data_IF_609239799349
#
_entry.id   IF_609239799349
#
_cell.length_a   1.000
_cell.length_b   1.000
_cell.length_c   1.000
_cell.angle_alpha   90.00
_cell.angle_beta   90.00
_cell.angle_gamma   90.00
#
_symmetry.space_group_name_H-M   'P 1'
#
loop_
_entity.id
_entity.type
_entity.pdbx_description
1 polymer ?
#
# COMPACT_ATOMS: atom_id res chain seq x y z
N UNK A 1 18.11 11.09 1.33
CA UNK A 1 17.02 10.55 1.15
C UNK A 1 17.05 9.46 2.74
N UNK A 2 18.14 9.28 2.93
CA UNK A 2 18.07 7.77 4.43
C UNK A 2 18.26 8.76 5.83
N UNK A 3 18.22 10.00 5.43
CA UNK A 3 17.83 10.53 6.94
C UNK A 3 16.66 11.23 7.02
N UNK A 4 15.27 10.68 5.97
CA UNK A 4 14.02 10.60 5.78
C UNK A 4 13.66 9.24 7.05
N UNK A 5 14.79 8.45 6.41
CA UNK A 5 14.35 6.99 6.46
C UNK A 5 14.50 6.86 8.69
N UNK A 6 15.01 6.92 8.25
CA UNK A 6 16.10 6.95 10.47
C UNK A 6 15.40 8.04 10.94
N UNK A 7 14.72 9.08 10.59
CA UNK A 7 14.21 9.74 11.43
C UNK A 7 13.40 9.40 12.70
N UNK A 8 12.26 8.20 12.21
CA UNK A 8 11.74 7.63 13.78
C UNK A 8 12.54 6.79 14.36
N UNK A 9 13.57 6.29 14.09
CA UNK A 9 14.32 5.48 14.75
C UNK A 9 15.70 6.72 15.51
N UNK A 10 15.77 7.66 15.04
CA UNK A 10 16.22 8.91 15.87
C UNK A 10 15.69 9.17 17.00
N UNK A 11 14.04 9.55 16.77
CA UNK A 11 13.33 10.02 17.79
C UNK A 11 13.40 8.86 18.96
N UNK A 12 13.33 7.92 18.33
CA UNK A 12 13.32 6.56 19.03
C UNK A 12 14.38 6.58 20.06
N UNK A 13 15.62 7.39 19.51
CA UNK A 13 16.87 6.93 20.66
C UNK A 13 18.07 5.70 19.89
N UNK A 14 17.87 5.16 19.11
CA UNK A 14 18.37 4.84 18.34
C UNK A 14 19.89 5.42 17.51
N UNK A 15 20.92 4.41 17.74
CA UNK A 15 22.56 4.92 17.74
C UNK A 15 22.67 5.08 16.26
N UNK A 16 23.36 5.87 16.47
CA UNK A 16 23.55 6.19 14.66
C UNK A 16 24.09 5.84 13.62
N UNK A 17 25.00 4.71 14.01
CA UNK A 17 25.00 3.63 13.15
C UNK A 17 24.04 2.53 12.73
N UNK A 18 23.19 2.02 13.59
CA UNK A 18 22.04 1.16 13.72
C UNK A 18 20.88 1.57 12.78
N UNK A 19 20.67 2.74 13.24
CA UNK A 19 19.64 3.57 12.30
C UNK A 19 19.78 3.94 11.24
N UNK A 20 21.49 3.86 10.83
CA UNK A 20 21.78 4.08 9.36
C UNK A 20 21.43 3.12 8.43
N UNK A 21 22.02 1.84 9.16
CA UNK A 21 21.87 0.39 8.58
C UNK A 21 20.32 -0.03 8.43
N UNK A 22 20.10 0.25 9.62
CA UNK A 22 18.11 -0.18 9.24
C UNK A 22 18.25 0.76 8.06
N UNK A 23 17.98 2.23 8.04
CA UNK A 23 17.04 2.85 6.82
C UNK A 23 18.13 2.87 5.47
N UNK A 24 18.96 2.49 5.13
CA UNK A 24 19.72 1.59 4.08
C UNK A 24 18.86 0.37 4.00
N UNK A 25 19.07 -0.79 4.70
CA UNK A 25 18.52 -2.11 4.36
C UNK A 25 16.82 -1.71 4.13
N UNK A 26 16.17 -0.75 4.12
CA UNK A 26 14.80 -0.42 4.43
C UNK A 26 14.27 0.29 2.81
N UNK A 27 15.41 1.25 2.64
CA UNK A 27 15.77 1.73 0.83
C UNK A 27 15.96 0.26 0.24
N UNK A 28 16.50 -0.54 0.56
CA UNK A 28 16.65 -1.13 -0.19
C UNK A 28 15.81 -2.76 -0.78
N UNK A 29 15.01 -2.72 0.30
CA UNK A 29 13.63 -3.37 0.06
C UNK A 29 12.56 -3.21 -0.46
N UNK A 30 12.53 -1.55 -1.02
CA UNK A 30 11.63 -0.80 -1.74
C UNK A 30 11.99 -0.61 -3.19
N UNK A 31 13.51 -1.43 -3.09
CA UNK A 31 13.86 -0.92 -4.57
C UNK A 31 14.84 0.54 -4.75
N UNK A 32 15.18 1.01 -4.31
CA UNK A 32 16.35 2.36 -3.84
C UNK A 32 17.01 2.21 -3.21
N UNK A 33 18.07 1.03 -3.40
CA UNK A 33 19.45 1.21 -3.48
C UNK A 33 20.06 1.66 -4.75
N UNK A 34 21.11 2.52 -3.85
CA UNK A 34 22.02 3.57 -4.78
C UNK A 34 21.43 4.79 -4.48
N UNK A 35 20.36 5.14 -4.03
CA UNK A 35 19.64 6.39 -3.75
C UNK A 35 19.51 7.32 -2.66
N UNK A 36 20.55 6.58 -1.72
CA UNK A 36 20.26 6.75 -0.67
C UNK A 36 20.62 7.98 -0.16
N UNK A 37 22.00 8.68 -1.02
CA UNK A 37 22.29 10.20 -0.99
C UNK A 37 21.56 11.13 -1.80
N UNK A 38 20.70 10.95 -2.41
CA UNK A 38 19.42 11.52 -2.70
C UNK A 38 18.76 12.58 -2.11
N UNK A 39 18.58 13.72 -2.89
CA UNK A 39 17.56 14.69 -1.84
C UNK A 39 16.09 14.53 -1.97
N UNK A 40 15.00 14.42 -1.44
CA UNK A 40 13.85 14.09 -1.69
C UNK A 40 12.91 14.62 -3.09
N UNK A 41 13.55 16.09 -3.11
CA UNK A 41 13.11 16.91 -4.08
C UNK A 41 13.86 16.56 -5.73
N UNK A 42 14.78 15.81 -5.38
CA UNK A 42 15.09 15.32 -6.54
C UNK A 42 14.57 13.86 -7.32
N UNK A 43 13.67 13.19 -6.08
CA UNK A 43 12.95 12.06 -6.63
C UNK A 43 11.66 12.42 -7.56
N UNK A 44 11.40 10.84 -8.09
CA UNK A 44 10.16 11.37 -8.71
C UNK A 44 9.01 11.06 -7.85
N UNK A 45 7.39 11.03 -8.43
CA UNK A 45 6.51 10.67 -7.43
C UNK A 45 6.47 9.12 -6.62
N UNK A 46 6.47 8.27 -7.44
CA UNK A 46 6.62 6.88 -7.35
C UNK A 46 8.19 6.33 -6.22
N UNK A 47 8.80 6.87 -6.16
CA UNK A 47 10.30 6.98 -5.22
C UNK A 47 10.02 7.98 -4.00
N UNK A 48 9.39 9.08 -4.32
CA UNK A 48 9.17 9.53 -3.06
C UNK A 48 7.93 8.81 -2.20
N UNK A 49 7.34 8.09 -2.58
CA UNK A 49 6.30 7.07 -2.28
C UNK A 49 6.92 5.89 -1.89
N UNK A 50 7.91 5.15 -2.36
CA UNK A 50 8.71 4.07 -1.98
C UNK A 50 9.36 4.77 -0.44
N UNK A 51 10.15 6.11 -0.57
CA UNK A 51 10.83 6.32 0.75
C UNK A 51 9.69 6.25 2.08
N UNK A 52 8.37 7.30 1.70
CA UNK A 52 7.58 6.95 2.53
C UNK A 52 7.20 5.36 3.21
N UNK A 53 7.18 4.20 2.14
CA UNK A 53 6.84 2.76 2.69
C UNK A 53 8.25 2.49 3.86
N UNK A 54 9.49 2.92 3.13
CA UNK A 54 10.87 2.61 3.77
C UNK A 54 11.02 3.29 5.27
N UNK A 55 10.06 4.61 5.28
CA UNK A 55 10.37 5.38 6.93
C UNK A 55 9.58 4.61 7.52
N UNK A 56 8.12 4.43 7.01
CA UNK A 56 7.60 3.62 8.04
C UNK A 56 7.65 2.29 8.10
N UNK A 57 8.22 1.28 7.57
CA UNK A 57 9.07 0.28 8.12
C UNK A 57 9.99 0.14 8.42
N UNK A 58 10.80 0.93 8.70
CA UNK A 58 12.14 0.90 9.47
C UNK A 58 11.66 1.14 10.98
N UNK A 59 10.48 1.72 11.38
CA UNK A 59 9.87 1.80 13.18
C UNK A 59 9.52 0.11 13.03
N UNK A 60 10.04 -0.75 12.28
CA UNK A 60 9.24 -1.83 12.45
C UNK A 60 7.46 -2.53 13.31
N UNK A 61 6.71 -1.44 12.87
CA UNK A 61 5.16 -1.51 13.25
C UNK A 61 4.89 -2.75 13.17
N UNK A 62 3.93 -3.23 14.07
CA UNK A 62 2.57 -4.34 13.89
C UNK A 62 1.91 -4.07 13.12
N UNK A 63 1.15 -3.14 12.76
CA UNK A 63 0.63 -2.59 12.26
C UNK A 63 0.89 -1.10 11.15
N UNK A 64 0.52 -1.36 9.68
CA UNK A 64 0.77 0.01 8.90
C UNK A 64 -0.12 0.79 8.31
N UNK A 65 -0.50 1.71 8.40
CA UNK A 65 -1.13 2.71 8.40
C UNK A 65 -1.00 3.12 6.99
N UNK A 66 -2.03 3.19 6.10
CA UNK A 66 -1.81 3.80 4.54
C UNK A 66 -3.01 4.51 4.07
N UNK A 67 -3.10 6.14 3.93
CA UNK A 67 -4.09 6.35 3.65
C UNK A 67 -3.95 7.30 2.42
N UNK A 68 -4.68 6.78 1.25
CA UNK A 68 -4.67 6.95 -0.51
C UNK A 68 -3.33 7.06 -1.06
N UNK A 69 -2.30 5.74 -0.39
CA UNK A 69 -1.14 5.78 -0.67
C UNK A 69 -0.99 6.03 -2.17
N UNK A 70 -1.65 5.65 -3.04
CA UNK A 70 -1.40 5.56 -4.79
C UNK A 70 -2.03 6.39 -5.81
N UNK A 71 -2.86 7.34 -5.13
CA UNK A 71 -3.51 8.46 -5.78
C UNK A 71 -3.19 9.51 -6.45
N UNK A 72 -1.99 9.49 -5.91
CA UNK A 72 -1.15 10.76 -7.00
C UNK A 72 -0.01 9.79 -7.47
N UNK A 73 -0.07 8.88 -8.18
CA UNK A 73 0.98 8.26 -9.36
C UNK A 73 -0.13 8.00 -10.26
N UNK A 74 0.75 7.25 -11.72
CA UNK A 74 0.10 7.21 -12.90
C UNK A 74 -0.02 5.41 -12.22
N UNK A 75 -0.99 5.38 -13.75
CA UNK A 75 -0.81 4.03 -13.68
C UNK A 75 0.08 2.69 -13.93
N UNK A 76 0.63 2.82 -14.24
CA UNK A 76 2.39 2.01 -14.10
C UNK A 76 2.66 1.79 -13.24
N UNK A 77 3.28 2.90 -12.34
CA UNK A 77 3.85 3.38 -10.71
C UNK A 77 3.22 2.63 -9.92
N UNK A 78 1.94 2.55 -10.09
CA UNK A 78 0.77 2.45 -8.95
C UNK A 78 0.55 0.90 -9.27
N UNK A 79 0.54 0.21 -10.14
CA UNK A 79 0.79 -1.26 -10.13
C UNK A 79 2.41 -1.60 -10.04
N UNK A 80 2.94 -0.89 -9.86
CA UNK A 80 3.93 -1.57 -9.55
C UNK A 80 4.45 -0.88 -7.58
N UNK A 81 3.87 -0.25 -7.43
CA UNK A 81 3.63 -0.19 -5.77
C UNK A 81 2.62 -0.61 -4.81
N UNK A 82 2.03 -0.95 -5.73
CA UNK A 82 0.50 -2.90 -5.09
C UNK A 82 1.62 -3.88 -5.05
N UNK A 83 2.12 -3.91 -6.03
CA UNK A 83 2.95 -5.18 -6.26
C UNK A 83 3.84 -5.11 -4.96
N UNK A 84 4.93 -4.07 -5.11
CA UNK A 84 5.25 -3.98 -3.86
C UNK A 84 4.91 -4.08 -2.43
N UNK A 85 3.83 -3.50 -2.39
CA UNK A 85 3.35 -3.49 -1.11
C UNK A 85 2.84 -5.01 -0.46
N UNK A 86 2.18 -5.68 -1.59
CA UNK A 86 1.75 -7.28 -1.40
C UNK A 86 3.14 -8.12 -1.22
N UNK A 87 4.28 -7.93 -1.86
CA UNK A 87 5.88 -8.34 -1.13
C UNK A 87 6.30 -8.19 0.11
N UNK A 88 5.98 -6.66 0.59
CA UNK A 88 6.23 -6.10 1.84
C UNK A 88 5.51 -7.34 2.76
N UNK A 89 4.32 -6.96 2.39
CA UNK A 89 3.06 -7.70 3.51
C UNK A 89 3.68 -9.76 3.24
N UNK A 90 3.68 -10.05 2.52
CA UNK A 90 3.91 -11.28 2.28
C UNK A 90 5.89 -11.54 3.17
N UNK A 91 6.28 -11.09 2.43
CA UNK A 91 7.55 -10.85 3.14
C UNK A 91 7.72 -10.70 5.11
N UNK A 92 6.92 -10.10 5.60
CA UNK A 92 7.29 -9.38 6.54
C UNK A 92 6.11 -10.03 7.92
N UNK A 93 4.93 -10.32 7.08
CA UNK A 93 3.67 -10.60 7.75
C UNK A 93 2.86 -9.92 9.21
N UNK A 94 3.26 -8.60 8.63
CA UNK A 94 2.42 -7.29 9.06
C UNK A 94 0.91 -6.94 8.62
N UNK A 95 0.68 -6.86 9.58
CA UNK A 95 -0.71 -6.15 9.54
C UNK A 95 -0.77 -4.59 8.66
N UNK A 96 -1.84 -4.95 7.47
CA UNK A 96 -1.59 -3.12 6.65
C UNK A 96 -3.40 -3.34 6.63
N UNK A 97 -3.48 -1.62 7.09
CA UNK A 97 -4.85 -0.86 7.23
C UNK A 97 -4.59 0.14 5.90
N UNK A 98 -5.09 -0.21 4.78
CA UNK A 98 -5.20 0.78 3.87
C UNK A 98 -6.40 1.44 3.52
N UNK A 99 -6.66 3.03 3.58
CA UNK A 99 -7.72 3.83 3.03
C UNK A 99 -7.59 4.11 0.92
N UNK A 100 -8.72 3.79 0.79
CA UNK A 100 -8.60 4.01 -0.85
C UNK A 100 -10.25 4.08 -1.26
N UNK A 101 -10.24 5.61 -2.25
CA UNK A 101 -11.38 5.70 -3.27
C UNK A 101 -11.19 4.44 -4.41
N UNK A 102 -10.48 4.04 -4.56
CA UNK A 102 -9.95 3.25 -5.82
C UNK A 102 -10.07 1.95 -5.53
N UNK A 103 -11.84 1.39 -6.50
CA UNK A 103 -12.14 0.20 -6.15
C UNK A 103 -11.18 -1.01 -6.40
N UNK A 104 -10.32 -1.20 -7.64
CA UNK A 104 -9.41 -2.08 -8.23
C UNK A 104 -8.72 -2.43 -7.00
N UNK A 105 -7.78 -1.34 -6.58
CA UNK A 105 -6.87 -0.83 -5.61
C UNK A 105 -7.44 -2.24 -4.38
N UNK A 106 -8.60 -1.37 -4.14
CA UNK A 106 -8.95 -2.36 -2.81
C UNK A 106 -9.58 -3.72 -2.81
N UNK A 107 -10.06 -3.79 -3.94
CA UNK A 107 -10.28 -5.37 -4.29
C UNK A 107 -9.36 -6.19 -4.69
N UNK A 108 -7.56 -5.60 -5.15
CA UNK A 108 -6.99 -6.41 -5.71
C UNK A 108 -5.89 -6.41 -3.92
N UNK A 109 -6.15 -5.51 -3.47
CA UNK A 109 -5.19 -5.99 -1.98
C UNK A 109 -5.48 -6.29 -0.88
N UNK A 110 -6.90 -6.17 -0.72
CA UNK A 110 -7.34 -6.61 0.77
C UNK A 110 -7.65 -8.41 0.87
N UNK A 111 -7.16 -8.52 1.68
CA UNK A 111 -7.65 -10.31 2.19
C UNK A 111 -9.14 -9.85 2.91
N UNK A 112 -9.68 -8.61 3.46
CA UNK A 112 -10.80 -8.16 3.76
C UNK A 112 -10.97 -6.62 3.97
N UNK A 113 -11.79 -6.50 3.03
CA UNK A 113 -12.55 -4.83 2.65
C UNK A 113 -13.80 -4.69 2.72
N UNK A 114 -13.58 -3.68 3.82
CA UNK A 114 -14.56 -2.96 4.38
C UNK A 114 -15.08 -1.85 3.54
N UNK A 115 -16.33 -1.92 2.89
CA UNK A 115 -17.09 -0.63 2.43
C UNK A 115 -18.04 0.56 3.16
N UNK A 116 -17.28 1.67 3.72
CA UNK A 116 -18.40 2.37 4.44
C UNK A 116 -19.36 3.12 3.97
N UNK A 117 -20.41 3.36 4.29
CA UNK A 117 -21.68 4.30 3.97
C UNK A 117 -21.01 6.20 3.83
N UNK A 118 -21.44 6.92 2.93
CA UNK A 118 -21.19 8.31 3.16
C UNK A 118 -21.92 8.69 4.25
N UNK A 119 -21.07 9.59 5.17
CA UNK A 119 -21.56 10.62 6.23
C UNK A 119 -22.85 10.03 6.79
N UNK A 120 -22.96 9.63 8.21
CA UNK A 120 -21.88 8.94 9.03
C UNK A 120 -21.54 7.72 8.89
N UNK A 121 -20.02 7.71 8.42
CA UNK A 121 -19.11 6.72 7.77
C UNK A 121 -19.99 5.46 8.72
N UNK A 122 -20.45 4.66 8.25
CA UNK A 122 -20.80 2.93 8.79
C UNK A 122 -20.21 1.93 8.04
N UNK A 123 -20.08 1.06 8.46
CA UNK A 123 -19.40 -0.29 7.39
C UNK A 123 -20.89 -0.92 6.90
N UNK A 124 -20.95 -0.59 5.65
CA UNK A 124 -22.22 -0.95 5.25
C UNK A 124 -22.11 -2.81 4.10
N UNK A 125 -21.04 -2.93 4.41
CA UNK A 125 -20.20 -4.46 3.68
C UNK A 125 -19.28 -4.44 3.94
N UNK A 126 -18.85 -5.97 4.09
CA UNK A 126 -17.72 -6.78 4.43
C UNK A 126 -17.86 -7.75 3.40
N UNK A 127 -16.30 -7.91 3.09
CA UNK A 127 -16.20 -9.37 1.62
C UNK A 127 -14.88 -9.70 2.08
N UNK A 128 -14.59 -10.78 2.11
CA UNK A 128 -13.42 -11.48 2.02
C UNK A 128 -12.63 -11.93 0.80
N UNK A 129 -11.65 -11.57 0.39
CA UNK A 129 -11.06 -11.74 -1.13
C UNK A 129 -9.74 -12.19 -0.54
N UNK A 130 -8.96 -12.65 -1.68
CA UNK A 130 -8.13 -13.76 -1.77
C UNK A 130 -6.52 -13.04 -2.81
N UNK A 131 -7.18 -11.85 -3.66
CA UNK A 131 -6.40 -11.83 -5.12
C UNK A 131 -4.91 -11.22 -4.52
N UNK A 132 -4.87 -10.61 -3.62
CA UNK A 132 -3.41 -10.32 -2.92
C UNK A 132 -2.86 -11.35 -2.12
N UNK A 133 -3.59 -12.40 -2.41
CA UNK A 133 -2.74 -13.51 -1.62
C UNK A 133 -2.58 -14.67 -3.08
N UNK A 134 -3.28 -14.27 -4.06
CA UNK A 134 -3.10 -15.56 -5.36
C UNK A 134 -1.57 -14.93 -5.74
N UNK A 135 -1.73 -13.44 -5.78
CA UNK A 135 -0.19 -12.96 -5.84
C UNK A 135 1.04 -13.22 -5.11
N UNK A 136 1.04 -13.55 -4.07
CA UNK A 136 1.71 -13.78 -2.95
C UNK A 136 2.07 -15.18 -3.30
N UNK A 137 1.46 -16.27 -3.78
CA UNK A 137 1.36 -17.32 -3.71
C UNK A 137 2.13 -17.60 -5.78
N UNK A 138 2.28 -16.08 -6.26
CA UNK A 138 3.17 -16.25 -7.31
C UNK A 138 2.33 -16.07 -8.60
N UNK A 139 1.28 -15.81 -8.53
CA UNK A 139 0.35 -16.10 -9.73
C UNK A 139 0.57 -14.00 -10.39
N UNK A 140 0.85 -14.24 -11.58
CA UNK A 140 1.05 -12.76 -11.90
C UNK A 140 -0.28 -12.09 -12.19
N UNK A 141 0.17 -10.28 -11.63
CA UNK A 141 -0.79 -9.33 -11.69
C UNK A 141 -1.78 -9.15 -12.58
N UNK A 142 -1.40 -9.26 -13.70
CA UNK A 142 -2.14 -9.12 -15.15
C UNK A 142 -3.33 -10.85 -15.23
N UNK A 143 -2.69 -11.62 -14.52
CA UNK A 143 -3.43 -12.95 -14.74
C UNK A 143 -5.07 -12.51 -13.89
N UNK A 144 -4.53 -12.24 -12.26
CA UNK A 144 -5.28 -12.07 -11.50
C UNK A 144 -6.59 -10.60 -11.94
N UNK A 145 -6.33 -9.62 -12.39
CA UNK A 145 -6.37 -8.45 -12.55
C UNK A 145 -7.72 -8.96 -14.05
N UNK A 146 -7.36 -9.93 -14.92
CA UNK A 146 -8.28 -10.56 -15.84
C UNK A 146 -9.14 -11.44 -15.80
N UNK A 147 -8.83 -12.34 -14.50
CA UNK A 147 -9.33 -13.06 -14.10
C UNK A 147 -11.13 -13.03 -14.15
N UNK A 148 -12.36 -13.69 -14.64
CA UNK A 148 -13.40 -13.23 -14.20
C UNK A 148 -14.12 -12.76 -12.95
N UNK A 149 -13.37 -13.34 -12.02
CA UNK A 149 -13.79 -13.41 -10.59
C UNK A 149 -13.33 -11.98 -10.03
N UNK A 150 -12.33 -11.65 -10.40
CA UNK A 150 -11.90 -10.68 -9.67
C UNK A 150 -12.91 -9.19 -10.66
N UNK A 151 -12.97 -9.89 -11.84
CA UNK A 151 -13.73 -8.41 -12.50
C UNK A 151 -15.05 -8.23 -12.09
N UNK A 152 -15.89 -9.65 -11.58
CA UNK A 152 -17.33 -9.95 -10.96
C UNK A 152 -16.97 -8.93 -9.40
N UNK A 153 -16.01 -9.41 -8.91
CA UNK A 153 -15.83 -8.50 -7.46
C UNK A 153 -15.86 -7.02 -7.42
N UNK A 154 -15.02 -6.62 -8.62
CA UNK A 154 -14.67 -5.52 -8.92
C UNK A 154 -15.93 -4.28 -9.05
N UNK A 155 -16.59 -5.07 -9.91
CA UNK A 155 -18.31 -4.62 -10.46
C UNK A 155 -19.23 -4.78 -9.46
N UNK A 156 -19.06 -5.50 -8.36
CA UNK A 156 -20.03 -5.85 -7.54
C UNK A 156 -19.77 -4.54 -6.21
N UNK A 157 -18.44 -4.52 -5.97
CA UNK A 157 -18.43 -3.60 -5.19
C UNK A 157 -18.41 -1.74 -5.61
N UNK A 158 -18.12 -2.01 -7.25
CA UNK A 158 -18.69 -0.20 -7.83
C UNK A 158 -19.88 -0.19 -8.18
N UNK A 159 -21.06 -0.97 -7.98
CA UNK A 159 -22.51 -1.31 -7.82
C UNK A 159 -22.60 -0.68 -6.49
N UNK A 160 -22.12 -1.28 -5.55
CA UNK A 160 -22.74 -1.28 -4.14
C UNK A 160 -22.57 0.51 -3.85
N UNK A 161 -21.35 0.97 -4.03
CA UNK A 161 -20.95 2.59 -4.31
C UNK A 161 -21.98 3.50 -5.29
N UNK A 162 -22.05 2.98 -6.02
CA UNK A 162 -23.23 3.44 -6.62
C UNK A 162 -24.64 3.82 -5.91
N UNK A 163 -25.15 2.64 -5.40
CA UNK A 163 -26.16 2.63 -4.82
C UNK A 163 -26.28 3.66 -3.73
N UNK A 164 -24.97 3.43 -2.66
CA UNK A 164 -25.40 4.45 -1.30
C UNK A 164 -25.35 5.86 -2.11
N UNK A 165 -25.03 6.04 -3.37
CA UNK A 165 -24.49 7.46 -3.50
C UNK A 165 -26.05 7.82 -3.73
N UNK A 166 -26.98 6.88 -4.81
CA UNK A 166 -28.05 7.32 -5.46
C UNK A 166 -29.43 7.06 -4.05
N UNK A 167 -29.17 6.48 -3.24
CA UNK A 167 -29.64 6.87 -2.19
C UNK A 167 -29.86 7.69 -1.06
N UNK A 168 -29.05 9.15 -1.38
CA UNK A 168 -28.61 10.11 -0.86
C UNK A 168 -28.78 11.56 -1.48
N UNK A 169 -28.72 11.08 -2.50
CA UNK A 169 -29.98 12.41 -3.48
C UNK A 169 -31.79 12.15 -3.44
#
# INVERSE_FOLDING_TARGET
MVDNVEFGLQLAGVGKAQRRQVAEQMLQRVGLAGYEQHFIWQLSGGMRQRVGIARALAADPRLLLLDEPFGALDAFTREQMQELLLTIWRDTGKQVLLITHDIEEAVFLASELLLLSPGPGQVVERLSLNFGQRYADGEACRSIKSDPEFIAQREYVLGKVFQQREAML
#
